data_IF_987998682569
#
_entry.id   IF_987998682569
#
_cell.length_a   1.000
_cell.length_b   1.000
_cell.length_c   1.000
_cell.angle_alpha   90.00
_cell.angle_beta   90.00
_cell.angle_gamma   90.00
#
_symmetry.space_group_name_H-M   'P 1'
#
loop_
_entity.id
_entity.type
_entity.pdbx_description
1 polymer ?
#
# COMPACT_ATOMS: atom_id res chain seq x y z
N UNK A 1 -71.53 -19.29 12.90
CA UNK A 1 -71.66 -17.66 13.03
C UNK A 1 -71.47 -16.99 14.06
N UNK A 2 -70.66 -15.78 13.75
CA UNK A 2 -70.69 -14.72 14.23
C UNK A 2 -69.31 -13.99 13.67
N UNK A 3 -70.07 -13.32 12.82
CA UNK A 3 -68.94 -11.92 12.45
C UNK A 3 -68.32 -10.67 12.99
N UNK A 4 -66.79 -10.70 12.93
CA UNK A 4 -66.75 -9.00 13.38
C UNK A 4 -65.81 -9.04 12.41
N UNK A 5 -65.80 -8.05 11.01
CA UNK A 5 -65.04 -7.15 10.74
C UNK A 5 -63.35 -6.67 10.69
N UNK A 6 -62.96 -6.59 9.47
CA UNK A 6 -61.42 -6.70 8.94
C UNK A 6 -61.02 -5.08 8.60
N UNK A 7 -60.27 -4.69 9.93
CA UNK A 7 -59.54 -3.56 9.53
C UNK A 7 -58.67 -2.91 8.44
N UNK A 8 -58.97 -2.43 7.83
CA UNK A 8 -57.84 -1.82 6.37
C UNK A 8 -56.95 -0.89 7.40
N UNK A 9 -55.78 -1.04 7.01
CA UNK A 9 -54.32 -0.25 7.11
C UNK A 9 -54.12 -0.29 5.61
N UNK A 10 -53.97 1.14 5.62
CA UNK A 10 -53.57 2.40 4.12
C UNK A 10 -52.53 2.11 4.40
N UNK A 11 -51.98 2.46 3.48
CA UNK A 11 -50.00 2.95 2.72
C UNK A 11 -50.06 4.06 2.95
N UNK A 12 -48.81 4.36 3.85
CA UNK A 12 -47.99 5.70 3.64
C UNK A 12 -47.92 6.21 1.75
N UNK A 13 -48.38 7.42 2.14
CA UNK A 13 -48.09 8.08 0.34
C UNK A 13 -46.55 8.16 0.34
N UNK A 14 -45.85 8.27 -0.77
CA UNK A 14 -44.95 9.34 -1.48
C UNK A 14 -45.41 9.97 -1.60
N UNK A 15 -44.39 11.30 -1.44
CA UNK A 15 -44.60 12.85 -1.80
C UNK A 15 -43.58 12.97 -3.38
N UNK A 16 -44.32 13.16 -4.35
CA UNK A 16 -43.24 13.17 -5.43
C UNK A 16 -43.74 15.12 -5.11
N UNK A 17 -42.34 15.36 -5.77
CA UNK A 17 -41.93 16.84 -6.50
C UNK A 17 -41.81 16.70 -7.66
N UNK A 18 -42.59 16.60 -8.66
CA UNK A 18 -42.17 16.94 -9.71
C UNK A 18 -41.48 18.62 -10.68
N UNK A 19 -41.05 18.19 -11.60
CA UNK A 19 -40.68 19.34 -12.48
C UNK A 19 -39.84 20.70 -12.44
N UNK A 20 -38.54 20.26 -12.57
CA UNK A 20 -37.20 21.11 -13.03
C UNK A 20 -37.74 21.70 -13.93
N UNK A 21 -37.45 23.02 -14.48
CA UNK A 21 -37.47 23.53 -15.81
C UNK A 21 -36.13 23.42 -16.43
N UNK A 22 -35.72 23.39 -17.82
CA UNK A 22 -34.25 23.53 -18.04
C UNK A 22 -34.24 24.85 -18.67
N UNK A 23 -32.94 25.54 -18.02
CA UNK A 23 -32.84 26.77 -18.59
C UNK A 23 -31.43 27.40 -18.45
N UNK A 24 -30.95 27.26 -19.50
CA UNK A 24 -29.21 27.55 -19.61
C UNK A 24 -29.39 28.86 -19.88
N UNK A 25 -28.11 29.62 -18.38
CA UNK A 25 -27.96 30.51 -18.42
C UNK A 25 -26.91 30.87 -18.08
N UNK A 26 -26.01 31.43 -19.24
CA UNK A 26 -24.34 31.86 -19.25
C UNK A 26 -24.09 32.77 -17.86
N UNK A 27 -23.05 32.47 -17.18
CA UNK A 27 -23.03 33.58 -16.48
C UNK A 27 -21.67 34.41 -16.66
N UNK A 28 -21.55 35.73 -17.17
CA UNK A 28 -20.06 36.01 -17.74
C UNK A 28 -19.73 36.46 -16.48
N UNK A 29 -18.31 36.34 -16.02
CA UNK A 29 -17.36 36.96 -15.03
C UNK A 29 -17.03 38.62 -16.03
N UNK A 30 -17.53 39.81 -15.29
CA UNK A 30 -17.21 40.85 -15.62
C UNK A 30 -16.14 40.95 -14.64
N UNK A 31 -15.23 41.30 -15.21
CA UNK A 31 -13.82 41.80 -14.09
C UNK A 31 -14.00 43.27 -13.90
N UNK A 32 -14.17 43.30 -12.81
CA UNK A 32 -14.21 45.17 -11.52
C UNK A 32 -13.14 45.31 -11.84
N UNK A 33 -12.61 46.26 -12.63
CA UNK A 33 -11.05 46.68 -11.93
C UNK A 33 -11.06 48.26 -11.41
N UNK A 34 -11.04 47.73 -9.90
CA UNK A 34 -10.60 48.39 -8.94
C UNK A 34 -9.44 49.60 -9.15
N UNK A 35 -10.19 50.84 -9.70
CA UNK A 35 -9.14 52.32 -9.58
C UNK A 35 -8.72 52.86 -8.44
N UNK A 36 -7.65 52.70 -7.71
CA UNK A 36 -7.32 53.17 -6.53
C UNK A 36 -7.30 55.27 -6.95
N UNK A 37 -8.14 55.77 -6.14
CA UNK A 37 -7.94 57.63 -6.00
C UNK A 37 -7.01 57.94 -5.31
N UNK A 38 -5.67 58.44 -5.21
CA UNK A 38 -4.91 58.70 -4.44
C UNK A 38 -5.53 60.63 -4.26
N UNK A 39 -5.94 61.14 -3.01
CA UNK A 39 -5.85 62.60 -3.12
C UNK A 39 -4.78 63.25 -3.44
N UNK A 40 -4.45 64.16 -4.13
CA UNK A 40 -3.82 65.55 -3.91
C UNK A 40 -3.90 66.49 -2.91
N UNK A 41 -2.75 66.53 -2.21
CA UNK A 41 -2.09 67.63 -1.66
C UNK A 41 -0.73 68.33 -1.27
N UNK A 42 -0.91 69.27 -2.70
CA UNK A 42 0.01 70.12 -3.19
C UNK A 42 0.86 70.73 -1.25
N UNK A 43 1.84 70.66 -1.56
CA UNK A 43 2.77 72.21 -0.68
C UNK A 43 3.11 71.83 1.01
N UNK A 44 4.37 70.97 1.23
CA UNK A 44 5.28 71.16 2.13
C UNK A 44 7.18 71.44 1.56
N UNK A 45 7.33 72.48 1.36
CA UNK A 45 8.87 72.94 1.41
C UNK A 45 10.04 71.88 1.18
N UNK A 46 11.02 71.84 0.21
CA UNK A 46 12.47 71.54 0.25
C UNK A 46 12.98 71.60 1.24
N UNK A 47 13.57 70.30 1.67
CA UNK A 47 15.27 70.05 2.44
C UNK A 47 15.76 68.98 1.51
N UNK A 48 16.67 69.83 0.50
CA UNK A 48 16.97 68.31 0.08
C UNK A 48 18.50 68.19 0.72
N UNK A 49 17.66 66.12 0.75
CA UNK A 49 18.99 65.38 1.21
C UNK A 49 19.36 64.61 0.60
N UNK A 50 20.68 64.45 0.07
CA UNK A 50 21.66 63.51 -0.83
C UNK A 50 21.08 62.40 -1.41
N UNK A 51 20.70 62.50 -2.69
CA UNK A 51 20.33 61.43 -3.16
C UNK A 51 20.92 60.32 -3.58
N UNK A 52 21.12 59.16 -2.48
CA UNK A 52 21.45 58.34 -2.60
C UNK A 52 20.32 57.36 -3.54
N UNK A 53 20.93 56.68 -4.55
CA UNK A 53 20.46 55.85 -5.74
C UNK A 53 20.05 54.46 -4.92
N UNK A 54 18.94 54.23 -5.22
CA UNK A 54 18.72 52.73 -4.99
C UNK A 54 19.79 51.79 -5.95
N UNK A 55 20.57 51.63 -5.48
CA UNK A 55 21.45 50.50 -6.50
C UNK A 55 20.47 48.90 -6.23
N UNK A 56 19.99 48.75 -7.58
CA UNK A 56 19.04 48.13 -7.91
C UNK A 56 20.23 46.64 -7.71
N UNK A 57 19.87 46.13 -6.46
CA UNK A 57 20.92 44.92 -6.50
C UNK A 57 20.42 43.78 -7.54
N UNK A 58 21.11 43.34 -8.52
CA UNK A 58 20.70 42.41 -9.66
C UNK A 58 20.20 41.12 -8.51
N UNK A 59 18.67 40.66 -8.99
CA UNK A 59 18.16 40.06 -8.55
C UNK A 59 18.87 38.68 -8.86
N UNK A 60 19.76 38.31 -7.80
CA UNK A 60 20.45 36.88 -7.96
C UNK A 60 19.38 35.83 -8.23
N UNK A 61 18.58 34.87 -9.04
CA UNK A 61 18.01 34.30 -9.79
C UNK A 61 19.01 32.66 -9.13
N UNK A 62 18.47 32.50 -8.26
CA UNK A 62 19.65 31.08 -7.24
C UNK A 62 19.38 30.21 -7.91
N UNK A 63 20.13 29.87 -9.48
CA UNK A 63 19.54 28.81 -10.05
C UNK A 63 20.16 27.19 -9.11
N UNK A 64 19.17 26.64 -9.03
CA UNK A 64 19.29 25.44 -8.16
C UNK A 64 19.66 24.70 -9.43
N UNK A 65 21.08 24.07 -9.13
CA UNK A 65 21.49 22.77 -10.04
C UNK A 65 20.55 21.75 -9.82
N UNK A 66 19.76 20.94 -10.86
CA UNK A 66 18.66 19.96 -11.18
C UNK A 66 19.47 18.93 -9.85
N UNK A 67 20.65 18.46 -9.82
CA UNK A 67 21.01 17.42 -9.15
C UNK A 67 21.19 17.76 -7.84
N UNK A 68 21.16 18.58 -7.24
CA UNK A 68 20.93 19.32 -5.77
C UNK A 68 19.23 19.03 -5.52
N UNK A 69 18.37 19.78 -6.64
CA UNK A 69 16.97 19.60 -6.17
C UNK A 69 16.82 18.03 -6.27
N UNK A 70 17.33 17.29 -6.93
CA UNK A 70 17.03 15.79 -6.71
C UNK A 70 17.46 15.06 -5.68
N UNK A 71 18.54 15.71 -4.86
CA UNK A 71 19.06 15.39 -3.94
C UNK A 71 18.02 15.44 -2.53
N UNK A 72 17.33 17.17 -2.86
CA UNK A 72 16.87 17.41 -1.54
C UNK A 72 14.97 16.57 -1.71
N UNK A 73 15.20 16.13 -2.71
CA UNK A 73 13.46 16.03 -2.80
C UNK A 73 13.88 13.99 -2.68
N UNK A 74 15.04 13.45 -2.70
CA UNK A 74 15.45 12.29 -1.94
C UNK A 74 15.07 12.57 -0.90
N UNK A 75 15.79 12.82 0.08
CA UNK A 75 15.91 13.32 1.33
C UNK A 75 14.30 13.50 2.12
N UNK A 76 13.34 14.32 1.36
CA UNK A 76 12.23 14.55 1.61
C UNK A 76 11.40 13.19 1.38
N UNK A 77 11.43 12.58 0.85
CA UNK A 77 10.89 11.04 0.36
C UNK A 77 11.68 10.00 1.13
N UNK A 78 12.56 9.91 1.62
CA UNK A 78 13.44 9.46 2.24
C UNK A 78 12.75 9.42 3.69
N UNK A 79 12.37 10.46 4.65
CA UNK A 79 11.93 11.14 5.66
C UNK A 79 10.35 10.77 6.05
N UNK A 80 10.01 9.99 5.22
CA UNK A 80 8.82 9.35 5.68
C UNK A 80 8.57 8.50 6.18
N UNK A 81 7.28 8.20 7.21
CA UNK A 81 7.32 7.47 8.08
C UNK A 81 5.98 6.02 7.36
N UNK A 82 5.27 6.64 6.50
CA UNK A 82 4.26 5.71 5.90
C UNK A 82 4.66 5.86 4.19
N UNK A 83 4.13 4.01 3.86
CA UNK A 83 4.37 3.82 2.13
C UNK A 83 3.38 4.85 1.68
N UNK A 84 2.14 4.74 2.44
CA UNK A 84 0.73 5.40 1.64
C UNK A 84 1.11 7.15 1.52
N UNK A 85 2.05 7.50 2.45
CA UNK A 85 2.18 9.14 2.32
C UNK A 85 3.01 9.36 1.24
N UNK A 86 3.86 8.27 1.52
CA UNK A 86 5.68 7.91 0.27
C UNK A 86 4.56 8.30 -1.23
N UNK A 87 3.46 7.75 -1.21
CA UNK A 87 2.97 7.11 -2.48
C UNK A 87 2.35 8.35 -2.90
N UNK A 88 1.33 8.66 -1.80
CA UNK A 88 1.01 10.30 -2.56
C UNK A 88 1.64 11.25 -2.91
N UNK A 89 2.71 11.91 -2.28
CA UNK A 89 3.90 12.62 -2.13
C UNK A 89 4.33 12.56 -3.64
N UNK A 90 5.04 11.11 -4.08
CA UNK A 90 5.16 10.90 -4.95
C UNK A 90 4.87 11.20 -6.37
N UNK A 91 3.30 11.01 -6.43
CA UNK A 91 2.03 11.36 -7.41
C UNK A 91 1.81 12.95 -7.69
N UNK A 92 2.15 13.95 -5.90
CA UNK A 92 1.49 15.30 -5.93
C UNK A 92 2.59 15.81 -7.31
N UNK A 93 3.82 15.70 -8.27
CA UNK A 93 4.22 16.35 -9.08
C UNK A 93 5.19 15.35 -9.58
N UNK A 94 5.59 15.60 -11.24
CA UNK A 94 6.42 15.23 -12.31
C UNK A 94 7.93 15.05 -11.86
N UNK A 95 8.10 16.02 -10.35
CA UNK A 95 9.51 15.88 -10.03
C UNK A 95 9.97 15.04 -9.10
N UNK A 96 8.69 14.57 -8.13
CA UNK A 96 8.81 14.03 -7.40
C UNK A 96 8.57 12.56 -7.75
N UNK A 97 7.47 12.29 -8.29
CA UNK A 97 7.78 11.10 -8.93
C UNK A 97 8.65 10.60 -9.79
N UNK A 98 9.66 11.49 -10.50
CA UNK A 98 10.80 11.15 -11.33
C UNK A 98 11.84 10.90 -10.33
N UNK A 99 12.10 11.42 -9.13
CA UNK A 99 13.45 11.18 -8.12
C UNK A 99 12.44 10.03 -7.74
N UNK A 100 11.10 9.74 -7.19
CA UNK A 100 10.87 8.66 -6.57
C UNK A 100 11.48 7.86 -7.26
N UNK A 101 11.12 7.82 -8.54
CA UNK A 101 11.26 5.90 -9.81
C UNK A 101 13.01 6.26 -9.67
N UNK A 102 13.74 7.06 -10.10
CA UNK A 102 14.96 6.57 -9.67
C UNK A 102 15.97 6.39 -8.64
N UNK A 103 15.28 6.34 -7.33
CA UNK A 103 15.71 6.23 -6.27
C UNK A 103 15.04 4.88 -5.59
N UNK A 104 13.67 4.47 -6.07
CA UNK A 104 12.47 3.77 -6.07
C UNK A 104 12.82 3.23 -4.85
N UNK A 105 13.87 1.86 -4.58
CA UNK A 105 14.43 0.93 -3.71
C UNK A 105 14.41 1.53 -2.53
N UNK A 106 15.71 2.42 -2.57
CA UNK A 106 16.44 3.02 -1.50
C UNK A 106 15.69 3.63 -0.46
N UNK A 107 14.89 4.50 -1.41
CA UNK A 107 13.55 4.97 -0.85
C UNK A 107 12.85 4.45 -0.06
N UNK A 108 12.01 3.10 -0.50
CA UNK A 108 10.69 2.06 0.00
C UNK A 108 11.97 1.50 1.12
N UNK A 109 12.96 1.68 1.01
CA UNK A 109 14.00 0.71 2.08
C UNK A 109 14.28 1.77 3.39
N UNK A 110 13.98 2.94 2.64
CA UNK A 110 14.82 3.93 4.15
C UNK A 110 13.19 4.41 5.15
N UNK A 111 12.21 4.28 4.04
CA UNK A 111 10.88 4.62 4.78
C UNK A 111 10.10 3.33 5.39
N UNK A 112 10.26 2.18 4.84
CA UNK A 112 10.49 0.83 6.11
C UNK A 112 11.13 1.31 6.90
N UNK A 113 12.35 1.46 7.00
CA UNK A 113 13.17 1.39 8.39
C UNK A 113 12.58 2.57 9.54
N UNK A 114 12.07 3.47 8.77
CA UNK A 114 11.50 4.56 9.26
C UNK A 114 9.79 4.20 10.00
N UNK A 115 9.09 3.31 9.26
CA UNK A 115 7.76 3.02 9.81
C UNK A 115 7.34 2.35 11.20
N UNK A 116 8.83 1.33 11.33
CA UNK A 116 9.48 1.93 12.78
C UNK A 116 10.51 1.01 13.21
N UNK A 117 11.71 1.20 13.22
CA UNK A 117 12.73 0.25 13.56
C UNK A 117 12.66 -0.81 14.50
N UNK A 118 11.81 -0.62 15.68
CA UNK A 118 10.83 -1.64 16.34
C UNK A 118 10.16 -2.57 15.79
N UNK A 119 9.32 -2.38 14.47
CA UNK A 119 8.15 -3.77 14.14
C UNK A 119 9.11 -4.63 13.23
N UNK A 120 10.48 -3.95 12.27
CA UNK A 120 11.25 -5.17 12.04
C UNK A 120 12.01 -5.79 12.69
N UNK A 121 12.70 -5.56 14.10
CA UNK A 121 13.30 -6.13 14.66
C UNK A 121 12.48 -7.19 15.56
N UNK A 122 11.00 -6.79 15.83
CA UNK A 122 9.64 -7.49 16.46
C UNK A 122 9.35 -8.55 15.16
N UNK A 123 9.66 -8.25 14.06
CA UNK A 123 9.22 -9.56 13.39
C UNK A 123 10.46 -9.96 13.55
N UNK A 124 11.56 -10.38 13.67
CA UNK A 124 12.39 -10.97 13.32
C UNK A 124 12.68 -11.79 14.73
N UNK A 125 12.67 -10.77 16.04
CA UNK A 125 12.17 -11.46 17.51
C UNK A 125 10.91 -12.77 17.22
N UNK A 126 9.56 -12.26 16.55
CA UNK A 126 8.31 -13.32 16.84
C UNK A 126 8.68 -14.79 15.89
N UNK A 127 9.84 -14.28 14.88
CA UNK A 127 9.96 -15.56 14.06
C UNK A 127 11.22 -16.45 14.60
N UNK A 128 12.34 -15.48 15.40
CA UNK A 128 12.95 -16.28 15.62
C UNK A 128 12.08 -16.94 17.52
N UNK A 129 11.28 -16.27 17.91
CA UNK A 129 10.51 -17.09 19.03
C UNK A 129 9.62 -18.60 18.70
N UNK A 130 8.99 -18.21 17.65
CA UNK A 130 8.18 -19.20 17.13
C UNK A 130 8.11 -20.21 16.17
N UNK A 131 9.15 -19.67 15.00
CA UNK A 131 9.54 -20.48 14.11
C UNK A 131 10.74 -21.12 14.42
N UNK A 132 11.27 -21.21 15.61
CA UNK A 132 13.10 -21.69 15.52
C UNK A 132 13.12 -23.49 15.59
N UNK A 133 11.93 -23.89 15.76
CA UNK A 133 11.90 -25.54 15.54
C UNK A 133 11.49 -26.06 14.36
N UNK A 134 11.70 -25.02 13.35
CA UNK A 134 11.54 -25.25 11.70
C UNK A 134 12.49 -24.47 10.94
N UNK A 135 13.34 -23.83 11.05
CA UNK A 135 14.14 -22.52 10.71
C UNK A 135 15.29 -23.54 10.52
N UNK A 136 16.19 -23.60 9.49
CA UNK A 136 17.49 -23.92 9.19
C UNK A 136 18.58 -23.21 10.23
N UNK A 137 19.68 -24.02 10.72
CA UNK A 137 20.82 -22.99 11.94
C UNK A 137 20.91 -21.95 11.61
N UNK A 138 21.30 -21.97 9.77
CA UNK A 138 22.10 -20.56 9.38
C UNK A 138 21.03 -19.57 9.84
N UNK A 139 19.63 -19.60 9.50
CA UNK A 139 18.38 -18.89 9.77
C UNK A 139 18.36 -18.01 11.00
N UNK A 140 18.43 -19.20 11.87
CA UNK A 140 18.28 -19.03 13.30
C UNK A 140 19.54 -18.38 14.18
N UNK A 141 20.81 -18.77 13.40
CA UNK A 141 21.75 -17.73 13.66
C UNK A 141 21.94 -16.18 12.86
N UNK A 142 21.38 -16.41 12.24
CA UNK A 142 21.64 -14.74 11.38
C UNK A 142 20.08 -13.98 12.61
N UNK A 143 19.32 -14.63 12.90
CA UNK A 143 18.00 -14.06 13.33
C UNK A 143 18.74 -13.13 14.95
N UNK A 144 19.40 -14.42 15.31
CA UNK A 144 20.14 -14.16 16.80
C UNK A 144 20.98 -12.94 16.41
N UNK A 145 21.11 -12.49 15.32
CA UNK A 145 22.71 -11.39 15.14
C UNK A 145 23.53 -11.97 14.97
N UNK A 146 24.15 -13.26 14.51
CA UNK A 146 25.34 -13.67 13.99
C UNK A 146 25.84 -13.06 13.37
N UNK A 147 26.26 -14.10 11.61
CA UNK A 147 26.78 -13.48 11.00
C UNK A 147 26.43 -12.17 10.33
N UNK A 148 27.08 -11.47 9.91
CA UNK A 148 26.63 -10.21 9.12
C UNK A 148 25.99 -10.61 7.37
N UNK A 149 26.56 -11.57 7.13
CA UNK A 149 26.30 -11.81 5.62
C UNK A 149 25.11 -13.20 5.65
N UNK A 150 24.42 -13.89 6.85
CA UNK A 150 23.43 -14.35 6.88
C UNK A 150 22.38 -13.73 7.66
N UNK A 151 22.84 -12.31 8.38
CA UNK A 151 21.96 -11.24 8.33
C UNK A 151 21.01 -10.51 6.99
N UNK A 152 22.24 -10.06 6.57
CA UNK A 152 21.96 -9.50 5.39
C UNK A 152 20.64 -10.39 4.48
N UNK A 153 21.55 -11.45 3.83
CA UNK A 153 20.39 -12.79 3.74
C UNK A 153 18.78 -12.54 3.87
N UNK A 154 18.31 -12.73 5.22
CA UNK A 154 17.44 -12.39 6.16
C UNK A 154 16.77 -11.36 5.81
N UNK A 155 17.34 -10.19 6.07
CA UNK A 155 17.03 -9.13 5.56
C UNK A 155 16.47 -8.96 3.89
N UNK A 156 17.18 -9.68 3.24
CA UNK A 156 17.06 -9.21 2.05
C UNK A 156 15.70 -10.16 1.46
N UNK A 157 15.68 -11.16 2.49
CA UNK A 157 14.46 -12.18 2.18
C UNK A 157 13.04 -11.86 2.53
N UNK A 158 12.84 -11.34 3.78
CA UNK A 158 12.04 -10.19 4.30
C UNK A 158 11.74 -9.47 3.55
N UNK A 159 12.45 -8.30 2.69
CA UNK A 159 12.24 -7.07 1.55
C UNK A 159 11.42 -7.93 0.43
N UNK A 160 11.96 -8.79 -0.46
CA UNK A 160 11.27 -9.45 -1.31
C UNK A 160 10.00 -10.19 -0.69
N UNK A 161 9.48 -10.72 0.03
CA UNK A 161 8.54 -10.89 0.72
C UNK A 161 7.48 -9.71 0.35
N UNK A 162 8.08 -8.81 1.22
CA UNK A 162 6.91 -7.63 1.35
C UNK A 162 6.93 -7.02 0.16
N UNK A 163 8.19 -6.82 -0.48
CA UNK A 163 8.07 -6.23 -2.17
C UNK A 163 6.33 -6.71 -3.28
N UNK A 164 7.29 -8.49 -3.01
CA UNK A 164 6.09 -9.09 -3.51
C UNK A 164 4.32 -8.71 -2.98
N UNK A 165 4.11 -8.39 -1.75
CA UNK A 165 2.89 -8.37 -1.24
C UNK A 165 2.79 -7.12 -1.67
N UNK A 166 3.85 -6.10 -1.87
CA UNK A 166 3.06 -4.97 -2.53
C UNK A 166 2.77 -5.08 -3.72
N UNK A 167 3.12 -5.60 -4.46
CA UNK A 167 2.75 -5.83 -5.65
C UNK A 167 1.95 -6.48 -6.45
N UNK A 168 1.45 -7.90 -5.66
CA UNK A 168 0.84 -8.86 -5.83
C UNK A 168 -0.12 -9.53 -5.15
N UNK A 169 -0.35 -8.77 -3.92
CA UNK A 169 -1.04 -9.17 -2.62
C UNK A 169 -2.17 -8.68 -2.89
N UNK A 170 -3.42 -9.23 -1.92
CA UNK A 170 -4.82 -8.50 -2.09
C UNK A 170 -5.22 -7.02 -2.16
N UNK A 171 -6.24 -6.88 -2.81
CA UNK A 171 -6.66 -5.90 -3.38
C UNK A 171 -5.90 -4.78 -4.02
N UNK A 172 -4.84 -6.03 -4.87
CA UNK A 172 -4.06 -5.02 -6.37
C UNK A 172 -4.20 -5.58 -7.65
N UNK A 173 -5.31 -6.61 -7.46
CA UNK A 173 -5.53 -6.84 -8.57
C UNK A 173 -4.48 -7.60 -9.51
N UNK A 174 -3.78 -8.18 -9.05
CA UNK A 174 -2.77 -9.22 -9.70
C UNK A 174 -2.38 -10.03 -8.64
N UNK A 175 -3.26 -10.81 -8.20
CA UNK A 175 -2.95 -12.09 -6.88
C UNK A 175 -2.99 -13.13 -7.89
N UNK A 176 -3.70 -13.34 -9.12
CA UNK A 176 -3.60 -14.12 -10.02
C UNK A 176 -2.64 -14.55 -10.84
N UNK A 177 -2.07 -12.98 -11.12
CA UNK A 177 -0.90 -12.66 -12.46
C UNK A 177 0.20 -13.42 -12.46
N UNK A 178 -0.35 -15.38 -12.01
CA UNK A 178 1.04 -15.96 -11.99
C UNK A 178 2.10 -15.34 -12.85
N UNK A 179 2.07 -15.28 -14.04
CA UNK A 179 3.02 -14.71 -15.28
C UNK A 179 3.86 -13.84 -14.53
N UNK A 180 3.43 -12.79 -14.35
CA UNK A 180 3.71 -11.23 -13.90
C UNK A 180 4.96 -11.67 -12.21
N UNK A 181 3.87 -12.56 -11.91
CA UNK A 181 4.97 -12.66 -10.07
C UNK A 181 6.52 -13.77 -10.63
N UNK A 182 6.28 -14.35 -11.90
CA UNK A 182 7.53 -15.34 -12.19
C UNK A 182 8.11 -14.54 -12.58
N UNK A 183 8.02 -13.31 -13.19
CA UNK A 183 8.54 -12.57 -14.35
C UNK A 183 9.76 -11.80 -12.89
N UNK A 184 8.58 -11.55 -11.91
CA UNK A 184 9.48 -10.45 -11.02
C UNK A 184 10.55 -11.60 -10.04
N UNK A 185 10.09 -13.10 -9.93
CA UNK A 185 11.26 -13.56 -9.38
C UNK A 185 12.23 -14.21 -10.55
N UNK A 186 11.90 -13.92 -11.79
CA UNK A 186 12.86 -13.75 -12.38
C UNK A 186 14.10 -13.01 -12.70
N UNK A 187 13.48 -11.67 -12.14
CA UNK A 187 14.47 -10.41 -12.38
C UNK A 187 14.06 -9.54 -14.02
N UNK A 188 12.49 -9.87 -14.03
CA UNK A 188 11.73 -9.00 -14.85
C UNK A 188 11.93 -9.02 -16.58
N UNK A 189 12.52 -10.41 -17.20
CA UNK A 189 12.61 -10.61 -18.58
C UNK A 189 12.11 -9.95 -19.40
N UNK A 190 10.77 -10.40 -19.38
CA UNK A 190 9.73 -10.54 -19.75
C UNK A 190 9.18 -8.71 -20.00
N UNK A 191 8.88 -7.83 -19.00
CA UNK A 191 9.06 -6.59 -18.41
C UNK A 191 10.07 -6.20 -19.13
N UNK A 192 11.34 -6.36 -19.41
CA UNK A 192 12.13 -5.44 -19.52
C UNK A 192 12.16 -5.74 -20.89
N UNK A 193 11.60 -6.66 -21.96
CA UNK A 193 11.66 -7.06 -23.31
C UNK A 193 10.47 -5.62 -23.58
N UNK A 194 11.06 -4.48 -24.85
CA UNK A 194 10.73 -3.63 -24.91
C UNK A 194 9.46 -4.01 -26.07
N UNK A 195 9.22 -4.99 -26.72
CA UNK A 195 7.86 -5.39 -27.50
C UNK A 195 6.66 -5.46 -26.67
N UNK A 196 6.25 -5.57 -25.24
CA UNK A 196 5.06 -5.95 -24.79
C UNK A 196 4.72 -4.23 -23.86
N UNK A 197 5.07 -3.46 -24.77
CA UNK A 197 3.96 -1.98 -24.63
C UNK A 197 3.06 -2.00 -25.34
N UNK A 198 2.21 -3.19 -25.63
CA UNK A 198 0.79 -2.72 -26.35
C UNK A 198 0.07 -3.73 -25.68
N UNK A 199 -1.21 -3.08 -25.16
CA UNK A 199 -2.13 -2.15 -25.86
C UNK A 199 -2.69 -1.63 -24.97
N UNK A 200 -2.91 0.10 -24.94
CA UNK A 200 -3.90 0.67 -25.06
C UNK A 200 -4.20 1.76 -25.98
N UNK A 201 -4.40 1.63 -26.98
CA UNK A 201 -4.57 3.04 -27.53
C UNK A 201 -6.07 3.74 -26.89
N UNK A 202 -5.75 4.92 -26.36
CA UNK A 202 -6.94 5.62 -26.24
C UNK A 202 -6.58 7.15 -25.67
N UNK A 203 -6.62 8.27 -26.00
CA UNK A 203 -6.20 9.52 -26.04
C UNK A 203 -5.38 10.07 -24.92
N UNK A 204 -4.51 11.17 -25.11
CA UNK A 204 -3.85 11.93 -24.36
C UNK A 204 -4.46 12.94 -23.09
N UNK A 205 -4.91 11.92 -22.30
CA UNK A 205 -4.88 12.07 -20.57
C UNK A 205 -3.87 11.01 -20.04
N UNK A 206 -2.62 11.48 -20.02
CA UNK A 206 -1.73 10.19 -19.57
C UNK A 206 -2.38 10.09 -17.90
N UNK A 207 -3.16 9.17 -17.93
CA UNK A 207 -3.60 8.35 -16.53
C UNK A 207 -2.28 7.84 -15.34
N UNK A 208 -1.82 8.94 -14.74
CA UNK A 208 -0.70 8.53 -14.17
C UNK A 208 -0.96 6.81 -12.99
N UNK A 209 -2.27 6.90 -13.43
CA UNK A 209 -2.72 5.27 -12.15
C UNK A 209 -2.44 4.33 -13.11
N UNK A 210 -2.47 4.74 -14.46
CA UNK A 210 -2.30 3.13 -15.20
C UNK A 210 -0.49 3.11 -15.37
N UNK A 211 0.35 3.90 -15.06
CA UNK A 211 1.96 3.91 -15.03
C UNK A 211 2.24 3.15 -13.64
N UNK A 212 1.35 2.45 -12.63
CA UNK A 212 1.46 1.70 -11.58
C UNK A 212 1.22 0.76 -12.12
N UNK A 213 0.09 0.76 -12.91
CA UNK A 213 -0.66 -0.87 -13.42
C UNK A 213 0.28 -1.39 -14.40
N UNK A 214 1.19 -0.54 -15.11
CA UNK A 214 2.19 -0.99 -16.11
C UNK A 214 3.73 -1.52 -14.56
N UNK A 215 4.60 -2.62 -15.20
CA UNK A 215 5.91 -2.84 -14.23
C UNK A 215 6.81 -1.51 -15.05
N UNK A 216 6.98 -0.73 -13.49
CA UNK A 216 8.04 -0.14 -13.75
C UNK A 216 9.57 -0.38 -14.64
N UNK A 217 10.39 0.54 -15.12
CA UNK A 217 11.47 0.39 -15.32
C UNK A 217 12.11 -0.85 -14.57
N UNK A 218 11.99 -0.34 -13.26
CA UNK A 218 12.63 -0.68 -11.84
C UNK A 218 11.88 -2.24 -11.32
N UNK A 219 11.34 -2.81 -12.16
CA UNK A 219 10.15 -3.78 -11.78
C UNK A 219 11.64 -5.05 -11.68
N UNK A 220 11.39 -5.70 -10.22
CA UNK A 220 12.70 -6.49 -9.88
C UNK A 220 13.75 -6.01 -9.90
N UNK A 221 14.10 -4.73 -10.17
CA UNK A 221 15.43 -4.60 -9.96
C UNK A 221 15.95 -5.23 -8.79
N UNK A 222 15.28 -5.31 -7.01
CA UNK A 222 15.93 -6.49 -6.10
C UNK A 222 16.21 -7.58 -6.37
N UNK A 223 15.83 -8.05 -7.68
CA UNK A 223 16.32 -9.65 -8.27
C UNK A 223 16.86 -9.62 -9.24
N UNK A 224 18.19 -8.54 -9.49
CA UNK A 224 18.70 -8.37 -10.89
C UNK A 224 19.09 -9.88 -11.46
N UNK A 225 18.92 -10.45 -12.20
CA UNK A 225 19.19 -11.79 -13.03
C UNK A 225 18.23 -12.96 -12.69
N UNK A 226 17.63 -12.40 -11.55
CA UNK A 226 16.96 -13.65 -10.80
C UNK A 226 17.27 -14.04 -9.49
N UNK A 227 15.59 -14.72 -8.47
CA UNK A 227 16.55 -15.24 -7.38
C UNK A 227 17.54 -16.73 -7.65
N UNK A 228 18.34 -16.40 -6.94
CA UNK A 228 19.06 -18.21 -6.87
C UNK A 228 18.20 -18.85 -6.00
N UNK A 229 18.43 -20.08 -6.08
CA UNK A 229 17.25 -21.39 -5.76
C UNK A 229 17.84 -21.22 -3.86
N UNK A 230 18.98 -20.83 -3.25
CA UNK A 230 18.90 -20.34 -1.98
C UNK A 230 18.19 -19.53 -1.76
N UNK A 231 17.87 -18.10 -2.18
CA UNK A 231 16.92 -16.62 -2.18
C UNK A 231 16.05 -17.23 -2.49
N UNK A 232 15.52 -17.88 -2.95
CA UNK A 232 13.83 -18.89 -3.17
C UNK A 232 13.54 -19.62 -1.96
N UNK A 233 14.73 -20.98 -1.19
CA UNK A 233 14.74 -21.43 -0.39
C UNK A 233 14.62 -20.25 1.09
N UNK A 234 15.20 -19.25 1.45
CA UNK A 234 15.14 -18.36 2.09
C UNK A 234 13.79 -17.68 2.14
N UNK A 235 13.54 -17.12 1.03
CA UNK A 235 12.12 -16.67 0.83
C UNK A 235 10.67 -17.61 1.04
N UNK A 236 11.07 -18.75 0.71
CA UNK A 236 9.95 -19.78 1.17
C UNK A 236 10.06 -20.05 2.31
N UNK A 237 10.79 -19.75 3.42
CA UNK A 237 11.05 -20.32 5.03
C UNK A 237 10.41 -19.46 5.55
N UNK A 238 11.10 -17.97 5.66
CA UNK A 238 10.09 -17.38 6.16
C UNK A 238 8.96 -16.83 5.56
N UNK A 239 8.68 -17.01 4.43
CA UNK A 239 7.03 -17.10 4.28
C UNK A 239 6.24 -18.32 5.29
N UNK A 240 6.67 -19.24 5.10
CA UNK A 240 5.71 -20.34 5.73
C UNK A 240 6.16 -19.46 7.72
N UNK A 241 6.82 -19.31 8.08
CA UNK A 241 6.67 -18.12 9.07
C UNK A 241 5.71 -17.40 9.69
N UNK A 242 5.52 -16.73 8.45
CA UNK A 242 4.37 -15.35 8.43
C UNK A 242 3.14 -16.57 9.12
N UNK A 243 2.49 -17.42 8.63
CA UNK A 243 1.70 -18.72 8.60
C UNK A 243 1.69 -18.50 10.08
N UNK A 244 2.64 -19.11 10.49
CA UNK A 244 3.09 -19.77 12.19
C UNK A 244 2.85 -18.77 12.66
N UNK A 245 3.32 -17.87 12.82
CA UNK A 245 3.34 -16.01 13.66
C UNK A 245 1.69 -15.72 13.88
N UNK A 246 0.76 -16.32 12.80
CA UNK A 246 -0.58 -15.82 12.69
C UNK A 246 -1.39 -17.54 13.35
N UNK A 247 -0.74 -18.41 13.57
CA UNK A 247 -1.99 -19.40 13.99
C UNK A 247 -1.86 -19.16 15.68
N UNK A 248 -1.82 -18.25 16.06
CA UNK A 248 -2.80 -18.12 17.46
C UNK A 248 -3.96 -17.55 17.13
N UNK A 249 -4.21 -17.17 15.74
CA UNK A 249 -5.85 -16.61 15.48
C UNK A 249 -6.63 -18.27 15.49
N UNK A 250 -6.37 -19.75 14.74
CA UNK A 250 -6.49 -21.06 14.73
C UNK A 250 -7.34 -21.21 15.84
N UNK A 251 -9.10 -21.43 15.37
CA UNK A 251 -9.90 -21.92 16.63
C UNK A 251 -10.65 -20.66 17.25
N UNK A 252 -10.22 -19.41 17.09
CA UNK A 252 -11.07 -17.66 17.50
C UNK A 252 -11.77 -17.64 16.53
N UNK A 253 -13.04 -18.78 16.12
CA UNK A 253 -14.26 -18.95 15.51
C UNK A 253 -15.51 -17.50 15.95
N UNK A 254 -15.50 -17.77 17.03
CA UNK A 254 -16.83 -17.09 18.03
C UNK A 254 -15.91 -15.17 17.88
N UNK A 255 -14.98 -15.05 17.89
CA UNK A 255 -14.50 -13.52 18.27
C UNK A 255 -14.39 -13.30 16.61
N UNK A 256 -13.88 -14.38 16.08
CA UNK A 256 -13.53 -13.67 14.48
C UNK A 256 -15.16 -13.31 13.58
N UNK A 257 -16.12 -14.11 14.37
CA UNK A 257 -17.95 -14.10 13.63
C UNK A 257 -18.27 -12.60 14.39
N UNK A 258 -17.85 -11.98 15.35
CA UNK A 258 -18.65 -11.25 16.59
C UNK A 258 -17.21 -9.89 15.90
N UNK A 259 -16.54 -9.69 14.92
CA UNK A 259 -15.50 -9.04 14.43
C UNK A 259 -15.67 -8.62 12.97
N UNK A 260 -16.66 -9.72 12.71
CA UNK A 260 -16.86 -9.19 10.78
C UNK A 260 -15.83 -10.44 10.03
N UNK A 261 -15.28 -11.19 10.59
CA UNK A 261 -14.71 -11.93 9.19
C UNK A 261 -15.36 -12.62 8.52
N UNK A 262 -16.61 -13.09 8.46
CA UNK A 262 -17.30 -14.18 8.01
C UNK A 262 -18.51 -12.77 7.23
N UNK A 263 -18.52 -11.51 7.03
CA UNK A 263 -19.73 -10.84 6.47
C UNK A 263 -19.77 -11.23 5.27
N UNK A 264 -18.92 -10.71 4.49
CA UNK A 264 -18.80 -11.13 3.11
C UNK A 264 -18.86 -12.70 2.98
N UNK A 265 -18.99 -13.42 3.02
CA UNK A 265 -18.93 -15.28 3.03
C UNK A 265 -20.22 -15.89 3.43
N UNK A 266 -20.69 -16.81 2.78
CA UNK A 266 -21.78 -17.31 2.67
C UNK A 266 -22.25 -18.69 3.72
N UNK A 267 -20.90 -18.46 4.82
CA UNK A 267 -21.30 -19.45 6.02
C UNK A 267 -21.74 -18.86 7.16
N UNK A 268 -23.04 -19.75 7.66
CA UNK A 268 -23.92 -19.63 8.88
C UNK A 268 -23.03 -19.63 9.98
N UNK A 269 -23.78 -19.23 11.30
CA UNK A 269 -23.74 -19.22 12.53
C UNK A 269 -23.95 -20.87 12.84
N UNK A 270 -22.72 -21.40 13.63
CA UNK A 270 -23.10 -22.74 13.64
C UNK A 270 -22.10 -23.68 12.74
N UNK A 271 -22.02 -23.52 11.42
CA UNK A 271 -20.92 -24.16 10.95
C UNK A 271 -19.86 -24.22 11.33
N UNK A 272 -19.22 -25.00 12.09
CA UNK A 272 -17.66 -24.75 12.74
C UNK A 272 -16.96 -25.25 11.69
N UNK A 273 -17.10 -26.22 10.74
CA UNK A 273 -16.30 -26.52 9.96
C UNK A 273 -16.29 -25.71 8.28
N UNK A 274 -17.19 -24.72 8.10
CA UNK A 274 -17.13 -23.46 7.24
C UNK A 274 -16.15 -22.67 8.13
N UNK A 275 -16.60 -22.27 8.94
CA UNK A 275 -15.93 -21.04 9.65
C UNK A 275 -14.43 -20.85 9.49
N UNK A 276 -14.06 -22.31 10.43
CA UNK A 276 -12.96 -22.50 10.60
C UNK A 276 -12.23 -22.60 9.26
N UNK A 277 -12.11 -23.07 8.14
CA UNK A 277 -11.66 -22.69 6.73
C UNK A 277 -12.45 -21.55 6.51
N UNK A 278 -13.15 -20.40 6.33
CA UNK A 278 -13.09 -19.39 6.21
C UNK A 278 -12.13 -18.13 7.08
N UNK A 279 -11.84 -18.90 8.38
CA UNK A 279 -10.98 -17.91 9.46
C UNK A 279 -9.89 -18.31 8.81
N UNK A 280 -9.48 -19.61 8.14
CA UNK A 280 -8.27 -20.14 7.47
C UNK A 280 -7.85 -18.94 6.22
N UNK A 281 -8.82 -18.62 5.46
CA UNK A 281 -8.60 -18.05 4.16
C UNK A 281 -8.54 -16.47 4.41
N UNK A 282 -9.22 -16.31 5.25
CA UNK A 282 -9.05 -14.99 6.61
C UNK A 282 -7.31 -14.82 6.47
N UNK A 283 -6.89 -15.23 7.28
CA UNK A 283 -5.52 -15.53 7.63
C UNK A 283 -4.47 -15.61 6.81
N UNK A 284 -4.89 -16.21 5.32
CA UNK A 284 -4.00 -16.10 4.34
C UNK A 284 -4.06 -14.66 3.59
N UNK A 285 -5.56 -14.22 3.75
CA UNK A 285 -5.91 -13.07 2.98
C UNK A 285 -5.09 -11.91 3.69
N UNK A 286 -4.76 -11.77 4.86
CA UNK A 286 -3.93 -10.97 5.67
C UNK A 286 -2.76 -10.89 5.98
N UNK A 287 -1.82 -12.59 5.20
CA UNK A 287 -0.79 -12.55 5.50
C UNK A 287 -0.10 -12.38 3.52
N UNK A 288 -1.15 -12.08 2.98
CA UNK A 288 -1.19 -11.48 1.53
C UNK A 288 -0.53 -9.77 1.82
N UNK A 289 -1.45 -9.14 2.68
CA UNK A 289 -1.27 -7.55 2.85
C UNK A 289 0.20 -7.46 3.14
N UNK A 290 0.92 -8.49 3.34
CA UNK A 290 2.52 -8.20 4.18
C UNK A 290 2.75 -8.29 5.00
N UNK A 291 3.95 -7.72 5.59
CA UNK A 291 4.88 -8.11 6.90
C UNK A 291 4.23 -7.22 8.25
N UNK A 292 3.54 -5.76 7.44
CA UNK A 292 3.31 -5.22 8.68
C UNK A 292 2.09 -5.71 9.25
N UNK A 293 1.10 -5.98 8.30
CA UNK A 293 -0.27 -6.47 9.12
C UNK A 293 -0.49 -7.89 9.62
N UNK A 294 1.21 -8.47 9.46
CA UNK A 294 1.02 -9.87 10.12
C UNK A 294 2.28 -9.65 11.61
N UNK A 295 2.72 -8.53 11.78
CA UNK A 295 3.56 -8.19 13.25
C UNK A 295 2.47 -7.44 13.87
N UNK A 296 1.53 -7.35 13.18
CA UNK A 296 0.24 -6.65 13.90
C UNK A 296 -0.49 -7.36 14.50
N UNK A 297 -1.01 -8.26 13.87
CA UNK A 297 -2.00 -9.38 14.02
C UNK A 297 -1.02 -10.53 14.85
N UNK A 298 -0.01 -11.01 14.75
CA UNK A 298 0.76 -11.84 15.68
C UNK A 298 1.16 -10.88 16.83
N UNK A 299 1.61 -10.17 17.27
CA UNK A 299 1.50 -9.03 18.80
C UNK A 299 0.16 -8.75 19.00
N UNK A 300 -0.58 -8.82 18.29
CA UNK A 300 -2.09 -8.53 19.37
C UNK A 300 -2.76 -10.06 20.07
N UNK A 301 -2.14 -11.11 19.09
CA UNK A 301 -2.74 -12.50 19.13
C UNK A 301 -2.40 -12.70 20.36
N UNK A 302 -0.98 -12.86 20.96
CA UNK A 302 -0.48 -12.62 22.08
C UNK A 302 -1.63 -13.02 23.32
N UNK A 303 -2.53 -12.44 22.91
CA UNK A 303 -3.63 -12.04 24.37
C UNK A 303 -4.79 -12.90 23.47
N UNK A 304 -4.89 -13.63 24.55
CA UNK A 304 -6.34 -14.21 24.22
C UNK A 304 -7.88 -13.68 24.19
N UNK A 305 -8.08 -12.24 24.21
CA UNK A 305 -8.57 -11.29 24.17
C UNK A 305 -9.02 -10.78 22.22
N UNK A 306 -9.90 -10.22 22.11
CA UNK A 306 -10.22 -10.15 20.62
C UNK A 306 -9.25 -8.97 20.08
N UNK A 307 -8.30 -8.05 20.55
CA UNK A 307 -8.10 -7.46 20.15
C UNK A 307 -7.25 -7.50 18.87
N UNK A 308 -6.35 -8.81 18.43
CA UNK A 308 -6.32 -8.70 16.97
C UNK A 308 -7.66 -8.68 15.46
N UNK A 309 -8.70 -8.86 16.14
CA UNK A 309 -9.43 -8.80 15.37
C UNK A 309 -9.94 -7.19 15.98
N UNK A 310 -10.10 -6.71 16.68
CA UNK A 310 -10.18 -4.86 16.87
C UNK A 310 -9.10 -4.31 16.10
N UNK A 311 -7.94 -4.86 15.44
CA UNK A 311 -6.81 -3.78 15.20
C UNK A 311 -7.33 -4.45 13.72
N UNK A 312 -7.49 -5.45 13.23
CA UNK A 312 -7.65 -5.71 12.20
C UNK A 312 -8.94 -5.39 11.44
N UNK A 313 -10.11 -4.88 12.17
CA UNK A 313 -11.21 -3.67 11.99
C UNK A 313 -11.13 -2.59 11.44
N UNK A 314 -9.96 -1.58 12.47
CA UNK A 314 -9.33 -0.71 12.51
C UNK A 314 -8.94 0.15 11.10
N UNK A 315 -7.92 -1.30 10.23
CA UNK A 315 -7.07 -1.14 9.56
C UNK A 315 -7.91 -1.66 8.51
N UNK A 316 -9.18 -1.60 8.39
CA UNK A 316 -10.12 -2.48 7.38
C UNK A 316 -9.93 -3.68 6.75
N UNK A 317 -9.09 -4.89 7.70
CA UNK A 317 -9.26 -5.90 6.63
C UNK A 317 -10.12 -7.11 7.07
N UNK A 318 -11.34 -6.26 7.45
CA UNK A 318 -12.48 -7.46 7.46
C UNK A 318 -13.33 -7.23 5.95
N UNK A 319 -12.89 -5.74 5.61
CA UNK A 319 -13.79 -6.19 4.16
C UNK A 319 -12.77 -6.75 3.19
N UNK A 320 -12.89 -8.36 2.83
CA UNK A 320 -12.19 -8.64 2.09
C UNK A 320 -13.13 -9.80 1.27
N UNK A 321 -12.88 -10.13 0.41
CA UNK A 321 -13.13 -11.67 -0.44
C UNK A 321 -12.93 -12.73 -0.20
N UNK A 322 -14.07 -13.43 0.09
CA UNK A 322 -13.57 -15.08 0.14
C UNK A 322 -13.19 -15.44 -1.66
N UNK A 323 -11.95 -16.69 -1.79
CA UNK A 323 -11.98 -17.05 -2.85
C UNK A 323 -12.60 -17.85 -3.64
N UNK A 324 -12.48 -18.29 -4.74
CA UNK A 324 -14.03 -19.01 -6.09
C UNK A 324 -14.12 -20.56 -4.88
N UNK A 325 -15.15 -20.80 -5.52
CA UNK A 325 -15.15 -22.14 -4.67
C UNK A 325 -13.89 -23.41 -5.21
N UNK A 326 -13.74 -24.40 -4.54
CA UNK A 326 -11.89 -24.79 -4.71
C UNK A 326 -10.99 -23.91 -4.82
N UNK A 327 -10.73 -22.01 -4.37
CA UNK A 327 -9.78 -21.88 -4.73
C UNK A 327 -9.31 -21.34 -2.66
N UNK A 328 -7.88 -21.17 -2.90
CA UNK A 328 -7.13 -20.89 -1.75
C UNK A 328 -5.86 -20.26 -2.07
N UNK A 329 -6.20 -19.16 -1.39
CA UNK A 329 -4.44 -18.04 -0.92
C UNK A 329 -3.83 -18.91 -0.23
N UNK A 330 -3.49 -20.01 0.15
CA UNK A 330 -2.74 -20.70 0.86
C UNK A 330 -1.13 -21.49 -0.20
N UNK A 331 -1.34 -21.38 -1.51
CA UNK A 331 -0.48 -21.18 -2.32
C UNK A 331 0.54 -19.90 -2.73
N UNK A 332 -0.46 -18.77 -2.05
CA UNK A 332 -0.44 -17.30 -3.27
C UNK A 332 1.46 -17.03 -3.42
N UNK A 333 2.33 -17.03 -2.59
CA UNK A 333 3.86 -16.79 -2.78
C UNK A 333 4.51 -18.07 -3.53
N UNK A 334 4.33 -19.16 -2.80
CA UNK A 334 4.31 -20.38 -2.84
C UNK A 334 4.17 -21.12 -4.92
N UNK A 335 3.23 -20.56 -5.16
CA UNK A 335 2.70 -21.31 -6.80
C UNK A 335 3.75 -20.95 -7.57
N UNK A 336 4.16 -19.92 -7.45
CA UNK A 336 4.97 -18.94 -8.46
C UNK A 336 7.11 -19.01 -8.45
N UNK A 337 7.03 -19.50 -7.25
CA UNK A 337 7.77 -19.67 -6.96
C UNK A 337 8.43 -21.72 -7.06
N UNK A 338 7.10 -22.06 -7.01
CA UNK A 338 7.37 -23.52 -7.06
C UNK A 338 7.39 -24.00 -8.84
N UNK A 339 6.88 -22.51 -9.80
CA UNK A 339 6.96 -23.06 -11.25
C UNK A 339 8.01 -22.56 -12.01
N UNK A 340 9.36 -21.95 -11.07
CA UNK A 340 10.08 -21.59 -11.29
C UNK A 340 11.35 -22.57 -11.39
N UNK A 341 11.21 -23.67 -10.47
CA UNK A 341 11.64 -24.84 -10.41
C UNK A 341 11.65 -26.07 -11.20
N UNK A 342 10.13 -25.71 -12.00
CA UNK A 342 9.94 -26.75 -13.17
C UNK A 342 10.36 -26.20 -14.73
#
# INVERSE_FOLDING_TARGET
MQHIAAQQVRPHSARAFDSLPRGKKSVRFQRQQLSLIIPNTDQAKHEEIPTRSPSREPRVERQIESSAAEQVIRRILESFESLDDLFAIALVNKGFFRVFKRYELDIIRTVMRNMSPPAWDQLKTLVLQRCHSFLRPETVSALAGGNPKFTSRVDDAFWRIWTFCKIFGCGKGREDDIVGQMDWLRGGPLVHQGGCRATIMSSDSVDQSSALMNASDHFARGNPGGLTAEQLYDVTELWNCMAVLLGNLDGRIEQARTHGVYDNTDVGGGDIDGEDMMLQEWVYYVTTLGLSAVVRLATASQQPDPSAFVIAAEHGWMDWTPPQPDGSRSTFLKESVARIYE
#
